data_IF_879432402196
#
_entry.id   IF_879432402196
#
_cell.length_a   1.000
_cell.length_b   1.000
_cell.length_c   1.000
_cell.angle_alpha   90.00
_cell.angle_beta   90.00
_cell.angle_gamma   90.00
#
_symmetry.space_group_name_H-M   'P 1'
#
loop_
_entity.id
_entity.type
_entity.pdbx_description
1 polymer ?
#
# COMPACT_ATOMS: atom_id res chain seq x y z
N UNK A 1 -2.19 -11.78 -11.43
CA UNK A 1 -2.25 -11.93 -9.84
C UNK A 1 -4.24 -11.79 -9.31
N UNK A 2 -3.83 -12.45 -8.92
CA UNK A 2 -4.97 -13.03 -7.58
C UNK A 2 -4.83 -14.17 -6.44
N UNK A 3 -5.84 -13.10 -5.40
CA UNK A 3 -5.99 -14.31 -4.11
C UNK A 3 -6.54 -15.41 -4.42
N UNK A 4 -6.03 -16.37 -3.54
CA UNK A 4 -6.84 -17.56 -3.74
C UNK A 4 -7.34 -17.99 -2.25
N UNK A 5 -7.27 -17.28 -1.67
CA UNK A 5 -7.82 -17.82 -0.03
C UNK A 5 -9.12 -18.03 -0.35
N UNK A 6 -10.43 -17.55 -0.84
CA UNK A 6 -11.66 -18.35 -0.90
C UNK A 6 -11.57 -18.72 -2.95
N UNK A 7 -12.18 -19.73 -2.96
CA UNK A 7 -11.97 -20.22 -4.41
C UNK A 7 -13.25 -19.73 -5.07
N UNK A 8 -14.70 -19.42 -4.55
CA UNK A 8 -15.59 -18.71 -5.05
C UNK A 8 -15.10 -17.26 -5.61
N UNK A 9 -14.42 -16.34 -4.66
CA UNK A 9 -14.12 -15.13 -5.18
C UNK A 9 -12.79 -15.01 -6.20
N UNK A 10 -12.27 -16.01 -6.09
CA UNK A 10 -10.96 -16.27 -6.73
C UNK A 10 -11.27 -16.27 -8.52
N UNK A 11 -12.48 -17.12 -8.52
CA UNK A 11 -12.83 -17.53 -9.35
C UNK A 11 -13.31 -16.29 -10.18
N UNK A 12 -14.41 -16.11 -9.78
CA UNK A 12 -15.25 -14.70 -9.53
C UNK A 12 -14.26 -13.68 -10.13
N UNK A 13 -13.13 -13.43 -9.39
CA UNK A 13 -12.48 -12.37 -9.53
C UNK A 13 -10.92 -12.66 -11.23
N UNK A 14 -11.00 -13.69 -11.53
CA UNK A 14 -10.11 -14.25 -12.47
C UNK A 14 -10.43 -13.32 -13.77
N UNK A 15 -11.26 -13.02 -14.37
CA UNK A 15 -11.67 -12.63 -15.70
C UNK A 15 -11.05 -10.87 -14.95
N UNK A 16 -10.11 -10.88 -16.22
CA UNK A 16 -8.69 -9.43 -16.61
C UNK A 16 -7.83 -9.17 -15.11
N UNK A 17 -7.49 -10.60 -14.58
CA UNK A 17 -6.37 -10.45 -13.70
C UNK A 17 -4.87 -11.20 -14.66
N UNK A 18 -4.16 -10.00 -14.75
CA UNK A 18 -2.78 -10.14 -15.43
C UNK A 18 -2.04 -11.87 -14.98
N UNK A 19 -1.53 -12.31 -15.67
CA UNK A 19 -0.86 -13.71 -15.88
C UNK A 19 0.36 -13.54 -15.96
N UNK A 20 1.40 -13.71 -15.07
CA UNK A 20 2.64 -13.50 -15.43
C UNK A 20 3.38 -14.75 -15.82
N UNK A 21 3.83 -15.09 -17.14
CA UNK A 21 4.23 -16.15 -17.70
C UNK A 21 5.66 -16.08 -17.72
N UNK A 22 6.68 -17.44 -17.48
CA UNK A 22 8.01 -17.17 -17.47
C UNK A 22 8.05 -18.70 -18.18
N UNK A 23 8.40 -18.34 -19.68
CA UNK A 23 8.59 -20.11 -20.81
C UNK A 23 9.70 -19.90 -22.10
N UNK A 24 9.97 -21.32 -22.30
CA UNK A 24 10.61 -21.14 -23.67
C UNK A 24 9.37 -21.07 -24.79
N UNK A 25 10.00 -20.19 -25.54
CA UNK A 25 9.31 -19.78 -27.09
C UNK A 25 8.01 -20.78 -27.54
N UNK A 26 8.56 -22.31 -27.37
CA UNK A 26 7.48 -22.99 -27.97
C UNK A 26 6.02 -23.12 -26.88
N UNK A 27 6.13 -23.04 -25.43
CA UNK A 27 5.14 -23.10 -24.70
C UNK A 27 4.66 -21.83 -24.39
N UNK A 28 5.14 -20.64 -24.56
CA UNK A 28 4.61 -19.40 -24.07
C UNK A 28 3.42 -19.39 -24.61
N UNK A 29 3.77 -19.12 -25.83
CA UNK A 29 2.17 -18.83 -26.82
C UNK A 29 1.27 -19.88 -26.72
N UNK A 30 0.91 -20.90 -26.05
CA UNK A 30 0.01 -21.76 -25.49
C UNK A 30 -0.31 -21.58 -23.69
N UNK A 31 0.27 -21.21 -23.39
CA UNK A 31 0.12 -20.86 -21.85
C UNK A 31 -0.05 -19.20 -21.90
N UNK A 32 -0.18 -18.44 -23.00
CA UNK A 32 -0.83 -16.57 -23.12
C UNK A 32 -2.13 -17.50 -23.72
N UNK A 33 -2.93 -18.73 -24.65
CA UNK A 33 -3.91 -18.78 -25.25
C UNK A 33 -4.60 -19.37 -23.74
N UNK A 34 -3.67 -20.15 -23.09
CA UNK A 34 -4.70 -20.61 -22.25
C UNK A 34 -5.01 -19.14 -20.80
N UNK A 35 -4.33 -18.36 -20.89
CA UNK A 35 -4.54 -17.56 -19.97
C UNK A 35 -5.93 -16.29 -20.32
N UNK A 36 -6.36 -16.81 -21.59
CA UNK A 36 -6.62 -15.91 -22.26
C UNK A 36 -8.54 -16.25 -22.67
N UNK A 37 -8.07 -17.40 -22.44
CA UNK A 37 -9.61 -18.49 -22.54
C UNK A 37 -10.03 -18.68 -21.37
N UNK A 38 -9.39 -18.49 -19.93
CA UNK A 38 -9.97 -17.87 -18.73
C UNK A 38 -10.30 -16.51 -18.52
N UNK A 39 -10.31 -15.16 -19.33
CA UNK A 39 -10.34 -14.41 -19.19
C UNK A 39 -9.62 -13.49 -18.60
N UNK A 40 -8.02 -14.32 -18.52
CA UNK A 40 -6.78 -13.02 -18.23
C UNK A 40 -6.15 -12.20 -19.24
N UNK A 41 -5.40 -11.70 -18.25
CA UNK A 41 -4.49 -10.80 -19.71
C UNK A 41 -2.60 -11.44 -19.21
N UNK A 42 -2.48 -12.48 -20.26
CA UNK A 42 -1.07 -12.91 -20.37
C UNK A 42 -0.26 -11.96 -20.03
N UNK A 43 1.13 -11.61 -19.25
CA UNK A 43 2.53 -10.77 -19.28
C UNK A 43 3.75 -11.83 -19.44
N UNK A 44 3.98 -12.10 -20.88
CA UNK A 44 5.92 -12.64 -20.76
C UNK A 44 6.58 -11.97 -19.57
N UNK A 45 7.08 -12.71 -18.94
CA UNK A 45 7.97 -12.59 -17.65
C UNK A 45 8.97 -13.06 -18.60
N UNK A 46 10.18 -11.78 -18.51
CA UNK A 46 11.78 -12.54 -18.85
C UNK A 46 12.23 -13.33 -17.76
N UNK A 47 13.14 -14.24 -17.98
CA UNK A 47 13.58 -15.25 -16.96
C UNK A 47 14.04 -15.00 -15.51
N UNK A 48 14.23 -15.18 -14.89
CA UNK A 48 14.60 -15.53 -13.49
C UNK A 48 14.07 -14.22 -13.09
N UNK A 49 12.70 -13.33 -13.75
CA UNK A 49 12.22 -12.64 -12.57
C UNK A 49 10.78 -12.71 -12.10
N UNK A 50 10.62 -14.03 -12.14
CA UNK A 50 8.97 -14.46 -10.94
C UNK A 50 9.09 -14.03 -9.67
N UNK A 51 10.52 -14.46 -9.02
CA UNK A 51 10.66 -13.61 -7.59
C UNK A 51 10.04 -12.25 -7.54
N UNK A 52 10.79 -11.49 -8.33
CA UNK A 52 10.07 -10.00 -8.04
C UNK A 52 8.81 -9.63 -8.22
N UNK A 53 8.49 -10.67 -9.32
CA UNK A 53 7.14 -10.32 -9.87
C UNK A 53 6.17 -10.78 -8.72
N UNK A 54 6.23 -11.66 -8.02
CA UNK A 54 5.45 -12.19 -6.75
C UNK A 54 5.81 -11.42 -6.04
N UNK A 55 7.01 -10.81 -5.46
CA UNK A 55 7.49 -9.73 -4.47
C UNK A 55 6.74 -8.83 -4.41
N UNK A 56 6.03 -7.97 -5.55
CA UNK A 56 5.31 -6.94 -5.95
C UNK A 56 3.97 -7.03 -5.42
N UNK A 57 3.41 -8.49 -5.48
CA UNK A 57 1.64 -8.86 -5.43
C UNK A 57 1.64 -9.15 -3.60
N UNK A 58 3.10 -9.07 -2.90
CA UNK A 58 2.61 -8.88 -1.25
C UNK A 58 2.69 -7.62 -0.53
N UNK A 59 2.87 -6.40 -1.20
CA UNK A 59 2.97 -5.39 -0.98
C UNK A 59 1.29 -4.85 -1.17
N UNK A 60 0.32 -5.07 -1.99
CA UNK A 60 -0.99 -5.36 -2.43
C UNK A 60 -2.02 -6.23 -1.57
N UNK A 61 -1.25 -7.15 -1.31
CA UNK A 61 -1.76 -8.77 -0.41
C UNK A 61 -1.43 -8.55 0.64
N UNK A 62 -0.81 -9.45 1.12
CA UNK A 62 -0.24 -9.86 2.66
C UNK A 62 0.08 -8.73 3.48
N UNK A 63 0.95 -7.56 2.98
CA UNK A 63 1.44 -6.50 3.53
C UNK A 63 0.35 -5.51 3.96
N UNK A 64 -0.95 -5.14 2.76
CA UNK A 64 -1.79 -4.77 3.19
C UNK A 64 -2.75 -5.15 4.37
N UNK A 65 -3.19 -6.00 4.49
CA UNK A 65 -3.54 -7.14 5.61
C UNK A 65 -2.65 -6.60 6.97
N UNK A 66 -1.67 -6.59 7.10
CA UNK A 66 -0.68 -6.19 8.25
C UNK A 66 -0.95 -4.87 8.98
N UNK A 67 -1.02 -4.21 7.47
CA UNK A 67 -1.07 -2.35 7.31
C UNK A 67 -2.38 -2.51 8.22
N UNK A 68 -3.40 -3.09 7.51
CA UNK A 68 -5.33 -3.23 7.94
C UNK A 68 -4.84 -3.46 9.96
N UNK A 69 -4.59 -4.20 9.56
CA UNK A 69 -3.91 -4.83 11.54
C UNK A 69 -3.38 -3.88 12.61
N UNK A 70 -2.53 -3.53 11.67
CA UNK A 70 -1.33 -2.17 12.60
C UNK A 70 -2.76 -0.90 12.49
N UNK A 71 -3.69 -0.60 11.68
CA UNK A 71 -4.43 0.32 11.93
C UNK A 71 -5.93 0.03 13.18
N UNK A 72 -5.94 -1.33 12.68
CA UNK A 72 -6.83 -1.85 13.66
C UNK A 72 -6.30 -1.64 15.38
N UNK A 73 -4.73 -2.22 15.64
CA UNK A 73 -4.45 -1.72 16.87
C UNK A 73 -4.44 -0.69 17.47
N UNK A 74 -4.58 0.62 16.93
CA UNK A 74 -4.70 1.61 17.30
C UNK A 74 -5.78 2.11 17.45
N UNK A 75 -7.12 1.73 17.22
CA UNK A 75 -8.15 1.81 17.11
C UNK A 75 -8.60 1.14 18.68
N UNK A 76 -7.73 0.37 19.70
CA UNK A 76 -8.16 -0.43 20.58
C UNK A 76 -7.52 0.42 21.48
N UNK A 77 -6.29 1.88 21.54
CA UNK A 77 -6.01 2.17 22.21
C UNK A 77 -7.34 3.52 22.44
N UNK A 78 -8.20 3.66 22.25
CA UNK A 78 -9.20 4.30 22.62
C UNK A 78 -11.11 3.30 22.51
N UNK A 79 -10.29 2.15 23.09
CA UNK A 79 -11.72 1.21 23.30
C UNK A 79 -12.41 0.66 22.07
N UNK A 80 -12.13 0.74 21.03
CA UNK A 80 -12.94 0.05 20.08
C UNK A 80 -12.10 -1.16 19.91
N UNK A 81 -13.44 -2.46 19.49
CA UNK A 81 -13.39 -3.47 19.41
C UNK A 81 -12.86 -3.72 17.56
N UNK A 82 -11.70 -4.40 17.36
CA UNK A 82 -11.51 -4.94 15.50
C UNK A 82 -12.54 -4.93 14.74
N UNK A 83 -13.66 -5.62 14.74
CA UNK A 83 -15.19 -5.30 14.12
C UNK A 83 -14.79 -4.15 13.87
N UNK A 84 -15.25 -2.93 14.93
CA UNK A 84 -15.61 -1.65 14.72
C UNK A 84 -14.33 -1.06 13.98
N UNK A 85 -13.40 -1.02 14.19
CA UNK A 85 -11.95 -0.88 13.50
C UNK A 85 -12.43 -1.10 11.69
N UNK A 86 -12.26 -2.51 11.52
CA UNK A 86 -12.72 -2.91 10.25
C UNK A 86 -14.05 -2.21 9.61
N UNK A 87 -14.66 -1.80 10.35
CA UNK A 87 -16.07 -1.29 9.47
C UNK A 87 -15.66 0.15 9.09
N UNK A 88 -15.09 0.89 10.02
CA UNK A 88 -14.17 2.00 9.52
C UNK A 88 -13.07 2.05 8.36
N UNK A 89 -12.08 1.02 8.40
CA UNK A 89 -10.84 1.18 7.86
C UNK A 89 -10.81 0.61 5.86
N UNK A 90 -12.18 -0.55 6.07
CA UNK A 90 -12.38 -1.20 4.76
C UNK A 90 -12.96 0.14 3.95
N UNK A 91 -14.42 0.77 4.12
CA UNK A 91 -14.53 2.03 3.10
C UNK A 91 -13.69 2.53 2.79
N UNK A 92 -12.61 3.58 4.08
CA UNK A 92 -11.63 4.15 3.57
C UNK A 92 -10.26 3.34 2.61
N UNK A 93 -10.62 2.15 2.60
CA UNK A 93 -9.77 1.24 1.77
C UNK A 93 -9.80 1.13 0.20
N UNK A 94 -11.40 1.08 0.33
CA UNK A 94 -11.98 1.24 -1.26
C UNK A 94 -12.29 2.64 -1.86
N UNK A 95 -12.04 3.65 -0.43
CA UNK A 95 -12.20 4.98 -1.18
C UNK A 95 -10.44 5.27 -1.91
N UNK A 96 -9.60 4.72 -0.95
CA UNK A 96 -8.19 4.59 -1.59
C UNK A 96 -7.59 4.60 -2.19
N UNK A 97 -8.34 2.82 -3.12
CA UNK A 97 -8.32 2.61 -3.93
C UNK A 97 -8.79 3.11 -5.62
N UNK A 98 -9.89 3.63 -5.57
CA UNK A 98 -11.06 4.12 -6.33
C UNK A 98 -10.04 5.44 -6.72
N UNK A 99 -9.20 6.07 -5.75
CA UNK A 99 -8.80 7.19 -6.35
C UNK A 99 -7.71 7.19 -6.72
N UNK A 100 -6.88 6.21 -6.66
CA UNK A 100 -5.67 5.71 -7.10
C UNK A 100 -6.11 5.12 -8.76
N UNK A 101 -6.97 4.18 -9.07
CA UNK A 101 -7.72 3.64 -9.74
C UNK A 101 -8.03 5.30 -11.16
N UNK A 102 -8.85 6.55 -10.47
CA UNK A 102 -8.90 7.54 -11.05
C UNK A 102 -7.58 8.56 -11.32
N UNK A 103 -7.11 8.74 -10.28
CA UNK A 103 -6.03 9.97 -10.54
C UNK A 103 -4.50 9.36 -10.49
N UNK A 104 -4.36 8.10 -10.64
CA UNK A 104 -3.33 7.48 -10.31
C UNK A 104 -2.52 7.58 -8.95
N UNK A 105 -1.11 7.07 -8.91
CA UNK A 105 -0.69 6.65 -7.46
C UNK A 105 -0.78 8.30 -7.28
N UNK A 106 -0.07 9.40 -7.58
CA UNK A 106 0.61 10.65 -6.99
C UNK A 106 -0.94 11.44 -6.97
N UNK A 107 -1.89 11.85 -7.85
CA UNK A 107 -2.60 12.60 -7.27
C UNK A 107 -3.73 11.71 -6.77
N UNK A 108 -4.09 10.42 -6.40
CA UNK A 108 -5.03 10.11 -5.43
C UNK A 108 -4.21 9.77 -4.52
N UNK A 109 -3.04 10.12 -3.95
CA UNK A 109 -2.83 10.19 -2.36
C UNK A 109 -2.99 11.40 -1.70
N UNK A 110 -3.80 11.12 -0.55
CA UNK A 110 -4.34 12.37 0.49
C UNK A 110 -3.00 12.14 1.37
N UNK A 111 -4.01 12.84 2.73
CA UNK A 111 -3.59 13.04 4.53
C UNK A 111 -2.18 14.18 4.06
N UNK A 112 -1.44 14.33 5.35
CA UNK A 112 -1.08 15.05 5.81
C UNK A 112 0.14 15.10 5.18
N UNK A 113 1.20 14.11 4.84
CA UNK A 113 2.25 14.25 3.96
C UNK A 113 2.05 15.05 2.53
N UNK A 114 0.99 14.80 1.93
CA UNK A 114 0.44 15.11 0.54
C UNK A 114 0.18 16.57 0.65
N UNK A 115 -0.13 16.93 1.69
CA UNK A 115 -0.14 18.38 1.87
C UNK A 115 0.90 19.60 2.33
N UNK A 116 2.25 19.02 3.30
CA UNK A 116 2.76 19.14 3.59
C UNK A 116 2.96 19.78 5.00
N UNK A 117 2.12 18.81 5.95
CA UNK A 117 1.08 19.31 6.79
C UNK A 117 1.88 18.84 7.99
N UNK A 118 3.24 19.65 8.35
CA UNK A 118 4.27 19.15 9.56
C UNK A 118 3.21 19.41 11.16
N UNK A 119 2.57 19.99 11.62
CA UNK A 119 1.62 20.03 12.29
C UNK A 119 0.93 18.62 12.72
N UNK A 120 0.28 17.73 11.88
CA UNK A 120 -0.16 16.99 11.83
C UNK A 120 0.54 15.52 12.06
N UNK A 121 1.92 15.61 10.78
CA UNK A 121 2.88 14.54 11.10
C UNK A 121 3.06 14.40 12.60
N UNK A 122 3.68 15.80 13.26
CA UNK A 122 4.04 15.51 14.69
C UNK A 122 3.18 15.05 15.66
N UNK A 123 1.87 15.57 15.60
CA UNK A 123 1.01 14.51 16.31
C UNK A 123 0.87 13.30 15.93
N UNK A 124 0.70 12.80 15.09
CA UNK A 124 0.43 11.49 14.23
C UNK A 124 1.90 10.88 15.53
N UNK A 125 3.42 11.01 15.27
CA UNK A 125 4.27 10.49 15.75
C UNK A 125 4.30 10.33 16.99
N UNK A 126 3.98 11.98 17.80
CA UNK A 126 3.79 11.29 19.46
C UNK A 126 2.76 10.68 19.90
N UNK A 127 2.13 10.50 19.28
CA UNK A 127 0.29 9.56 20.18
C UNK A 127 0.86 8.50 19.59
N UNK A 128 1.80 7.64 18.46
CA UNK A 128 2.05 6.59 17.98
C UNK A 128 3.23 6.48 19.01
N UNK A 129 4.20 7.02 19.49
CA UNK A 129 5.16 6.78 20.51
C UNK A 129 4.28 6.68 21.62
N UNK A 130 3.84 7.20 21.95
CA UNK A 130 2.94 6.90 23.83
C UNK A 130 2.37 5.31 23.38
N UNK A 131 1.67 4.98 22.40
CA UNK A 131 0.90 3.86 22.22
C UNK A 131 1.85 2.76 21.94
N UNK A 132 2.57 2.79 21.19
CA UNK A 132 3.35 1.81 20.62
C UNK A 132 4.61 2.56 20.01
N UNK A 133 5.46 2.31 20.12
CA UNK A 133 7.09 3.18 19.24
C UNK A 133 7.09 2.22 17.89
N UNK A 134 6.94 0.56 18.10
CA UNK A 134 7.18 0.09 16.67
C UNK A 134 6.21 0.71 15.39
N UNK A 135 4.80 0.70 16.13
CA UNK A 135 4.04 1.38 15.11
C UNK A 135 4.20 3.05 14.52
N UNK A 136 4.78 3.32 15.64
CA UNK A 136 5.58 4.95 14.79
C UNK A 136 6.76 4.86 14.30
N UNK A 137 7.67 3.95 13.84
CA UNK A 137 8.75 3.54 13.31
C UNK A 137 8.16 2.66 11.77
N UNK A 138 7.35 2.48 11.87
CA UNK A 138 6.73 1.81 10.97
C UNK A 138 5.95 2.76 10.20
N UNK A 139 5.38 3.58 10.61
CA UNK A 139 4.83 4.84 9.76
C UNK A 139 5.76 5.98 9.56
N UNK A 140 6.99 6.19 9.99
CA UNK A 140 8.05 6.92 9.49
C UNK A 140 8.37 6.19 8.47
N UNK A 141 8.88 5.07 8.19
CA UNK A 141 9.52 4.51 7.07
C UNK A 141 8.35 4.21 5.86
N UNK A 142 6.94 4.67 5.79
CA UNK A 142 5.72 4.59 4.78
C UNK A 142 5.52 6.15 4.83
N UNK A 143 5.66 6.52 5.50
CA UNK A 143 5.94 8.45 5.64
C UNK A 143 6.90 8.83 4.96
N UNK A 144 7.90 8.53 4.45
CA UNK A 144 9.18 8.43 4.32
C UNK A 144 8.81 8.48 2.59
N UNK A 145 8.00 7.33 2.46
CA UNK A 145 7.82 6.50 0.80
C UNK A 145 6.53 7.46 0.17
N UNK A 146 5.99 8.27 0.90
CA UNK A 146 5.04 9.30 0.50
C UNK A 146 5.44 10.66 -0.26
N UNK A 147 6.61 10.88 -0.10
CA UNK A 147 6.84 12.41 -0.15
C UNK A 147 7.53 12.07 -1.94
N UNK A 148 8.10 11.18 -2.36
CA UNK A 148 8.23 10.94 -3.76
C UNK A 148 6.50 11.85 -4.45
N UNK A 149 5.76 10.96 -4.03
CA UNK A 149 4.08 10.92 -4.66
C UNK A 149 3.83 12.41 -4.34
N UNK A 150 3.85 13.02 -3.23
CA UNK A 150 3.61 14.21 -3.09
C UNK A 150 4.11 15.27 -3.79
N UNK A 151 5.75 15.32 -4.07
CA UNK A 151 6.94 15.81 -4.99
C UNK A 151 5.94 15.81 -6.59
N UNK A 152 6.23 14.69 -7.01
CA UNK A 152 5.50 14.50 -8.16
C UNK A 152 4.06 14.83 -8.06
N UNK A 153 3.38 15.14 -7.29
CA UNK A 153 1.81 15.64 -7.43
C UNK A 153 1.46 17.25 -7.35
N UNK A 154 3.58 17.61 -7.21
CA UNK A 154 3.22 19.31 -6.84
C UNK A 154 2.99 19.96 -5.80
N UNK A 155 2.21 18.84 -4.80
CA UNK A 155 1.39 19.63 -3.61
C UNK A 155 2.63 20.53 -2.49
N UNK A 156 3.87 19.63 -2.47
CA UNK A 156 4.91 20.14 -1.85
C UNK A 156 5.84 20.49 -2.60
N UNK A 157 6.69 21.17 -2.28
CA UNK A 157 8.16 21.88 -2.88
C UNK A 157 9.37 21.09 -2.06
N UNK A 158 10.38 20.64 -2.89
CA UNK A 158 11.83 20.18 -1.97
C UNK A 158 12.02 21.24 -1.41
N UNK A 159 11.82 21.95 -0.78
CA UNK A 159 11.94 22.63 0.65
C UNK A 159 11.43 21.88 2.37
N UNK A 160 9.52 22.22 1.71
CA UNK A 160 8.77 21.11 2.53
C UNK A 160 8.96 19.90 2.92
N UNK A 161 9.52 19.27 1.65
CA UNK A 161 9.76 17.33 1.44
C UNK A 161 11.23 17.26 2.40
N UNK A 162 12.14 17.78 2.39
CA UNK A 162 13.41 18.04 3.12
C UNK A 162 13.03 18.38 5.05
N UNK A 163 12.20 19.46 4.75
CA UNK A 163 11.77 19.64 6.53
C UNK A 163 10.79 18.07 6.73
N UNK A 164 9.97 17.63 5.99
CA UNK A 164 9.21 16.45 6.35
C UNK A 164 10.40 15.28 6.73
N UNK A 165 11.24 15.07 5.67
CA UNK A 165 11.99 14.04 6.22
C UNK A 165 13.13 14.40 6.86
N UNK A 166 13.77 15.73 7.71
CA UNK A 166 14.22 15.95 8.97
C UNK A 166 13.21 15.37 9.80
N UNK A 167 12.08 16.04 10.08
CA UNK A 167 11.17 15.51 11.18
C UNK A 167 10.78 14.09 11.51
N UNK A 168 10.66 13.03 9.89
CA UNK A 168 10.43 11.59 10.59
C UNK A 168 11.67 11.09 10.65
N UNK A 169 13.20 11.36 10.50
CA UNK A 169 14.46 10.93 10.53
C UNK A 169 14.63 11.56 11.83
N UNK A 170 13.71 12.44 12.61
CA UNK A 170 14.42 12.77 14.09
C UNK A 170 13.90 11.55 15.02
N UNK A 171 14.66 10.93 15.81
CA UNK A 171 14.87 9.45 16.84
C UNK A 171 14.42 10.56 18.16
N UNK A 172 14.43 11.83 18.25
CA UNK A 172 14.17 12.37 19.12
C UNK A 172 13.33 12.46 20.28
N UNK A 173 13.78 11.48 21.54
CA UNK A 173 12.49 10.94 22.07
C UNK A 173 11.87 12.38 22.41
N UNK A 174 10.36 11.89 23.05
CA UNK A 174 10.05 13.76 23.65
C UNK A 174 10.32 13.96 24.91
N UNK A 175 11.11 15.11 25.30
CA UNK A 175 11.74 15.58 26.34
C UNK A 175 10.80 15.13 27.40
N UNK A 176 11.01 15.08 28.60
CA UNK A 176 10.36 14.37 29.31
C UNK A 176 9.99 15.74 30.20
#
# INVERSE_FOLDING_TARGET
MQMFANPEVALAGLPGCTVGIEAEEGLLATLESLAKSIGCVPLPLPAGIRPLYHASAYYVGPFLIALLKEGAKLWAGFGASERQSMAALIPLLRGTVAAVQDAGLAKGMGGCIARGDMGTIQKHLASLEHVDSSAADLYRKLALRNIPLALERGSIDPGRARQIETLLDSTDKPVR
#
